data_IF_799084241012
#
_entry.id   IF_799084241012
#
_cell.length_a   1.000
_cell.length_b   1.000
_cell.length_c   1.000
_cell.angle_alpha   90.00
_cell.angle_beta   90.00
_cell.angle_gamma   90.00
#
_symmetry.space_group_name_H-M   'P 1'
#
loop_
_entity.id
_entity.type
_entity.pdbx_description
1 polymer ?
#
# COMPACT_ATOMS: atom_id res chain seq x y z
N UNK A 1 7.42 -5.19 -7.98
CA UNK A 1 5.50 -4.16 -8.29
C UNK A 1 5.54 -3.99 -9.61
N UNK A 2 5.65 -5.01 -10.84
CA UNK A 2 5.63 -4.17 -12.51
C UNK A 2 4.05 -4.17 -12.43
N UNK A 3 3.05 -4.57 -12.25
CA UNK A 3 1.70 -4.07 -12.20
C UNK A 3 1.40 -2.49 -11.62
N UNK A 4 2.02 -2.21 -11.19
CA UNK A 4 2.16 -0.73 -10.42
C UNK A 4 2.51 0.32 -10.84
N UNK A 5 3.00 -0.10 -12.32
CA UNK A 5 4.20 0.86 -13.57
C UNK A 5 3.36 2.06 -13.97
N UNK A 6 4.22 2.88 -14.05
CA UNK A 6 3.22 4.36 -15.58
C UNK A 6 3.80 4.11 -16.74
N UNK A 7 3.25 4.48 -17.84
CA UNK A 7 3.68 4.09 -18.98
C UNK A 7 5.31 4.83 -19.33
N UNK A 8 5.15 5.91 -18.11
CA UNK A 8 6.74 6.54 -18.27
C UNK A 8 8.14 5.09 -17.98
N UNK A 9 7.42 4.75 -16.52
CA UNK A 9 8.23 3.77 -16.38
C UNK A 9 8.92 2.76 -17.14
N UNK A 10 7.37 2.27 -17.71
CA UNK A 10 7.55 1.11 -18.81
C UNK A 10 8.45 1.94 -20.17
N UNK A 11 8.67 2.86 -20.51
CA UNK A 11 9.20 3.58 -21.26
C UNK A 11 10.58 3.57 -21.14
N UNK A 12 10.68 3.72 -19.88
CA UNK A 12 12.55 3.59 -19.77
C UNK A 12 13.16 2.16 -19.46
N UNK A 13 12.13 0.85 -18.97
CA UNK A 13 12.89 -0.07 -19.48
C UNK A 13 12.82 -0.38 -20.70
N UNK A 14 11.60 -0.41 -21.39
CA UNK A 14 12.05 -0.54 -23.10
C UNK A 14 13.61 -0.33 -23.85
N UNK A 15 13.80 1.41 -23.51
CA UNK A 15 14.76 2.10 -24.01
C UNK A 15 16.09 1.68 -23.24
N UNK A 16 16.15 0.85 -21.95
CA UNK A 16 17.42 0.39 -21.48
C UNK A 16 17.59 -0.87 -22.30
N UNK A 17 16.24 -1.47 -22.43
CA UNK A 17 16.18 -3.51 -23.17
C UNK A 17 15.31 -3.27 -24.09
N UNK A 18 15.31 -2.68 -25.45
CA UNK A 18 14.83 -2.49 -26.91
C UNK A 18 14.59 -3.51 -27.14
N UNK A 19 15.46 -5.06 -27.16
CA UNK A 19 14.89 -6.57 -27.26
C UNK A 19 14.34 -7.03 -26.42
N UNK A 20 13.89 -6.84 -25.32
CA UNK A 20 14.32 -7.59 -23.99
C UNK A 20 15.06 -8.15 -23.58
N UNK A 21 16.22 -8.31 -23.94
CA UNK A 21 17.14 -9.47 -23.44
C UNK A 21 17.70 -8.85 -21.81
N UNK A 22 17.40 -10.50 -21.13
CA UNK A 22 18.05 -10.08 -19.70
C UNK A 22 17.17 -9.51 -18.95
N UNK A 23 15.44 -8.58 -19.29
CA UNK A 23 15.06 -8.43 -18.58
C UNK A 23 14.00 -9.32 -18.23
N UNK A 24 14.00 -9.44 -16.45
CA UNK A 24 12.94 -10.29 -15.99
C UNK A 24 11.97 -9.34 -15.42
N UNK A 25 10.82 -9.14 -14.99
CA UNK A 25 9.46 -8.88 -14.17
C UNK A 25 8.81 -9.37 -13.37
N UNK A 26 8.39 -9.01 -12.46
CA UNK A 26 7.58 -9.67 -11.10
C UNK A 26 6.42 -8.77 -11.22
N UNK A 27 5.51 -9.25 -11.05
CA UNK A 27 4.35 -8.66 -10.45
C UNK A 27 3.04 -9.62 -10.44
N UNK A 28 1.88 -9.12 -9.44
CA UNK A 28 0.78 -9.70 -9.52
C UNK A 28 -0.63 -8.60 -10.16
N UNK A 29 -1.50 -9.25 -11.25
CA UNK A 29 -2.60 -8.28 -12.05
C UNK A 29 -3.19 -8.16 -10.54
N UNK A 30 -3.50 -9.16 -9.96
CA UNK A 30 -4.71 -8.81 -8.77
C UNK A 30 -4.74 -7.66 -8.01
N UNK A 31 -2.78 -7.47 -7.78
CA UNK A 31 -2.42 -6.51 -6.74
C UNK A 31 -2.34 -5.05 -7.03
N UNK A 32 -2.79 -4.71 -8.75
CA UNK A 32 -2.85 -3.71 -9.29
C UNK A 32 -3.87 -2.77 -8.65
N UNK A 33 -2.96 -2.01 -7.26
CA UNK A 33 -4.11 -0.95 -6.40
C UNK A 33 -3.81 0.88 -6.60
N UNK A 34 -2.55 0.89 -7.90
CA UNK A 34 -1.92 2.46 -8.26
C UNK A 34 -2.55 2.74 -9.01
N UNK A 35 -3.85 2.71 -10.03
CA UNK A 35 -4.24 2.77 -10.89
C UNK A 35 -4.71 4.77 -10.63
N UNK A 36 -4.83 4.98 -9.53
CA UNK A 36 -5.00 6.64 -9.11
C UNK A 36 -3.89 7.25 -9.15
N UNK A 37 -2.79 6.63 -9.58
CA UNK A 37 -1.42 7.34 -9.60
C UNK A 37 -0.98 7.39 -10.95
N UNK A 38 -1.92 7.05 -12.02
CA UNK A 38 -1.66 6.29 -13.61
C UNK A 38 -0.54 4.83 -13.54
N UNK A 39 -0.75 4.49 -12.38
CA UNK A 39 -0.21 2.51 -13.02
C UNK A 39 -1.06 2.13 -14.08
N UNK A 40 -0.78 1.67 -15.14
CA UNK A 40 -1.06 0.73 -16.28
C UNK A 40 -1.07 -0.81 -16.11
N UNK A 41 -2.10 -1.25 -15.87
CA UNK A 41 -1.79 -3.01 -15.14
C UNK A 41 -1.49 -3.79 -16.69
N UNK A 42 -2.06 -3.16 -17.83
CA UNK A 42 -1.46 -3.78 -18.98
C UNK A 42 -0.35 -3.56 -19.38
N UNK A 43 0.64 -2.45 -18.63
CA UNK A 43 2.61 -3.04 -18.73
C UNK A 43 2.12 -4.22 -18.42
N UNK A 44 1.53 -5.32 -17.32
CA UNK A 44 2.01 -6.69 -17.05
C UNK A 44 1.61 -7.04 -17.79
N UNK A 45 0.34 -7.05 -18.05
CA UNK A 45 -0.72 -7.55 -18.88
C UNK A 45 0.12 -8.44 -20.61
N UNK A 46 0.26 -7.18 -20.77
CA UNK A 46 1.21 -7.25 -22.31
C UNK A 46 2.28 -7.96 -22.64
N UNK A 47 3.19 -7.51 -21.47
CA UNK A 47 4.72 -7.96 -21.63
C UNK A 47 4.90 -9.69 -22.31
N UNK A 48 4.51 -10.05 -22.17
CA UNK A 48 4.91 -11.70 -22.79
C UNK A 48 4.72 -11.45 -24.22
N UNK A 49 4.20 -10.68 -24.55
CA UNK A 49 4.52 -9.94 -26.11
C UNK A 49 4.78 -8.76 -26.43
N UNK A 50 5.29 -8.27 -25.77
CA UNK A 50 5.66 -6.55 -25.31
C UNK A 50 6.77 -7.14 -26.76
N UNK A 51 8.04 -7.53 -26.53
CA UNK A 51 9.09 -7.79 -27.54
C UNK A 51 8.99 -8.63 -28.85
N UNK A 52 10.07 -8.51 -29.81
CA UNK A 52 9.82 -9.69 -30.89
C UNK A 52 9.82 -11.36 -30.52
N UNK A 53 11.01 -11.30 -29.33
CA UNK A 53 10.88 -12.22 -28.74
C UNK A 53 10.09 -12.53 -27.06
N UNK A 54 9.00 -13.45 -27.64
CA UNK A 54 8.57 -13.78 -25.91
C UNK A 54 8.81 -14.14 -24.92
N UNK A 55 8.54 -13.64 -24.05
CA UNK A 55 9.06 -13.63 -22.67
C UNK A 55 8.41 -14.98 -22.19
N UNK A 56 9.33 -15.81 -21.82
CA UNK A 56 8.72 -17.24 -20.95
C UNK A 56 8.13 -16.72 -19.23
N UNK A 57 6.39 -17.15 -19.21
CA UNK A 57 5.99 -16.97 -18.37
C UNK A 57 6.35 -17.93 -17.25
N UNK A 58 6.46 -17.60 -16.27
CA UNK A 58 6.42 -18.46 -14.89
C UNK A 58 5.38 -18.41 -13.42
N UNK A 59 4.56 -18.90 -13.42
CA UNK A 59 3.32 -18.50 -12.89
C UNK A 59 3.82 -19.69 -10.98
N UNK A 60 3.65 -18.26 -10.32
CA UNK A 60 3.57 -19.35 -8.65
C UNK A 60 2.51 -19.01 -8.59
N UNK A 61 1.99 -20.28 -7.49
CA UNK A 61 0.34 -20.72 -7.43
C UNK A 61 0.28 -21.06 -6.09
N UNK A 62 1.84 -21.61 -5.67
CA UNK A 62 1.76 -21.78 -4.19
C UNK A 62 2.04 -20.90 -3.46
N UNK A 63 0.57 -20.28 -2.12
CA UNK A 63 1.21 -19.37 -1.04
C UNK A 63 1.75 -20.20 0.25
N UNK A 64 2.67 -19.35 0.87
CA UNK A 64 3.39 -20.16 1.80
C UNK A 64 3.09 -18.83 3.08
N UNK A 65 1.96 -17.93 2.99
CA UNK A 65 1.73 -16.81 3.77
C UNK A 65 0.44 -17.03 4.71
N UNK A 66 -0.95 -17.39 4.16
CA UNK A 66 -1.96 -17.29 4.17
C UNK A 66 -2.86 -19.14 3.91
N UNK A 67 -3.49 -19.08 5.38
CA UNK A 67 -4.22 -20.49 5.37
C UNK A 67 -5.23 -21.00 4.02
N UNK A 68 -5.59 -22.01 3.78
CA UNK A 68 -6.82 -22.47 2.41
C UNK A 68 -7.64 -21.73 2.36
N UNK A 69 -8.25 -21.81 3.61
CA UNK A 69 -9.35 -20.70 4.37
C UNK A 69 -9.36 -19.21 3.93
N UNK A 70 -8.36 -18.58 4.10
CA UNK A 70 -8.03 -17.37 3.55
C UNK A 70 -8.12 -17.22 2.34
N UNK A 71 -7.17 -18.66 1.66
CA UNK A 71 -7.60 -18.21 0.00
C UNK A 71 -8.51 -18.33 -0.72
N UNK A 72 -9.39 -19.18 -0.14
CA UNK A 72 -10.64 -19.76 -1.09
C UNK A 72 -11.12 -18.13 -1.19
N UNK A 73 -11.48 -17.69 0.25
CA UNK A 73 -12.24 -16.32 0.09
C UNK A 73 -11.53 -15.12 -0.96
N UNK A 74 -9.94 -14.80 -0.97
CA UNK A 74 -9.60 -14.20 -1.61
C UNK A 74 -9.60 -14.87 -3.23
N UNK A 75 -9.62 -16.15 -3.63
CA UNK A 75 -10.00 -16.68 -4.63
C UNK A 75 -11.52 -16.25 -5.31
N UNK A 76 -12.10 -16.31 -4.17
CA UNK A 76 -13.61 -16.08 -4.72
C UNK A 76 -13.58 -14.68 -5.01
N UNK A 77 -13.19 -13.84 -4.72
CA UNK A 77 -13.37 -12.72 -4.97
C UNK A 77 -12.53 -12.02 -5.92
N UNK A 78 -11.70 -12.56 -5.90
CA UNK A 78 -11.01 -12.18 -7.14
C UNK A 78 -11.48 -12.87 -8.82
N UNK A 79 -12.08 -13.82 -8.65
CA UNK A 79 -13.04 -14.76 -9.50
C UNK A 79 -13.64 -13.77 -10.28
N UNK A 80 -14.12 -12.91 -9.94
CA UNK A 80 -15.17 -11.74 -10.22
C UNK A 80 -14.51 -10.47 -11.58
N UNK A 81 -13.14 -10.32 -11.47
CA UNK A 81 -12.52 -9.98 -11.47
C UNK A 81 -12.70 -10.51 -13.68
N UNK A 82 -12.89 -9.32 -14.80
CA UNK A 82 -13.23 -9.39 -16.03
C UNK A 82 -12.08 -9.55 -16.66
N UNK A 83 -10.77 -9.08 -15.81
CA UNK A 83 -10.03 -9.03 -16.80
C UNK A 83 -8.31 -9.63 -15.91
N UNK A 84 -7.89 -10.93 -16.10
CA UNK A 84 -6.46 -11.59 -15.44
C UNK A 84 -5.94 -12.63 -15.20
N UNK A 85 -4.58 -12.73 -14.97
CA UNK A 85 -4.10 -14.11 -15.66
C UNK A 85 -4.83 -15.28 -14.76
N UNK A 86 -5.18 -15.99 -15.66
CA UNK A 86 -5.74 -17.23 -14.65
C UNK A 86 -4.69 -17.92 -13.84
N UNK A 87 -4.86 -18.09 -12.60
CA UNK A 87 -4.03 -18.28 -12.02
C UNK A 87 -4.64 -18.55 -10.35
N UNK A 88 -5.02 -20.04 -9.37
CA UNK A 88 -5.91 -20.19 -8.25
C UNK A 88 -4.58 -20.78 -7.75
N UNK A 89 -4.74 -19.96 -6.54
CA UNK A 89 -3.67 -19.59 -5.41
C UNK A 89 -3.98 -20.85 -4.40
N UNK A 90 -3.03 -21.53 -4.01
CA UNK A 90 -3.22 -22.66 -3.32
C UNK A 90 -2.24 -22.62 -1.96
N UNK A 91 -2.89 -23.69 -0.79
CA UNK A 91 -1.52 -23.49 0.39
C UNK A 91 -1.44 -24.82 0.74
N UNK A 92 -0.59 -24.87 1.82
CA UNK A 92 -0.15 -26.34 2.70
C UNK A 92 -0.62 -26.01 4.25
N UNK A 93 -1.18 -25.14 4.18
CA UNK A 93 -1.43 -24.40 5.70
C UNK A 93 -3.00 -24.32 5.77
N UNK A 94 -3.19 -25.36 6.39
CA UNK A 94 -4.43 -25.62 6.67
C UNK A 94 -5.16 -24.81 7.75
N UNK A 95 -6.48 -24.96 7.90
CA UNK A 95 -7.04 -23.95 9.41
C UNK A 95 -8.75 -24.22 9.02
N UNK A 96 -9.35 -24.75 9.79
CA UNK A 96 -10.87 -24.63 10.15
C UNK A 96 -11.33 -23.62 9.79
N UNK A 97 -10.71 -22.32 10.47
CA UNK A 97 -11.16 -20.97 10.63
C UNK A 97 -11.36 -20.40 9.09
N UNK A 98 -12.81 -19.36 9.31
CA UNK A 98 -13.51 -18.73 7.99
C UNK A 98 -13.01 -17.61 8.75
N UNK A 99 -12.64 -16.73 7.60
CA UNK A 99 -12.73 -15.10 8.03
C UNK A 99 -14.69 -14.47 8.34
N UNK A 100 -14.19 -13.97 9.15
CA UNK A 100 -15.65 -13.64 9.87
C UNK A 100 -15.95 -11.89 9.17
N UNK A 101 -17.32 -11.96 8.95
CA UNK A 101 -17.86 -11.18 8.82
C UNK A 101 -18.75 -10.42 9.72
N UNK A 102 -19.09 -9.26 10.02
CA UNK A 102 -19.38 -8.40 11.30
C UNK A 102 -20.40 -7.81 11.05
N UNK A 103 -21.47 -7.50 11.44
CA UNK A 103 -22.35 -6.19 11.43
C UNK A 103 -22.37 -5.40 12.52
N UNK A 104 -21.87 -4.07 12.62
CA UNK A 104 -22.20 -3.48 13.84
C UNK A 104 -23.59 -1.98 13.03
N UNK A 105 -23.84 -1.56 14.82
CA UNK A 105 -24.52 -0.73 13.97
C UNK A 105 -24.56 0.68 13.63
N UNK A 106 -23.10 1.44 14.30
CA UNK A 106 -22.48 2.54 13.76
C UNK A 106 -20.72 2.57 14.24
N UNK A 107 -20.09 2.89 13.55
CA UNK A 107 -18.65 3.58 13.57
C UNK A 107 -17.85 3.30 15.15
N UNK A 108 -19.02 4.15 16.29
CA UNK A 108 -18.30 3.10 17.64
C UNK A 108 -18.46 2.40 18.20
N UNK A 109 -19.34 1.02 17.80
CA UNK A 109 -19.59 -0.15 18.11
C UNK A 109 -18.30 -1.05 17.10
N UNK A 110 -18.39 -0.25 16.16
CA UNK A 110 -16.94 -0.54 15.50
C UNK A 110 -15.15 -0.82 16.08
N UNK A 111 -15.36 0.43 16.31
CA UNK A 111 -14.37 0.58 16.99
C UNK A 111 -13.88 -0.13 18.50
N UNK A 112 -15.53 -0.19 19.06
CA UNK A 112 -15.39 -1.08 20.68
C UNK A 112 -15.14 -2.26 19.77
N UNK A 113 -15.79 -2.76 19.17
CA UNK A 113 -15.79 -4.81 18.66
C UNK A 113 -13.73 -4.84 18.50
N UNK A 114 -13.79 -4.13 17.45
CA UNK A 114 -12.33 -4.19 17.09
C UNK A 114 -11.25 -4.13 18.13
N UNK A 115 -11.16 -3.52 19.42
CA UNK A 115 -10.73 -3.66 20.58
C UNK A 115 -11.06 -4.23 21.50
N UNK A 116 -12.34 -5.08 21.25
CA UNK A 116 -13.12 -6.18 22.44
C UNK A 116 -11.54 -7.58 21.27
N UNK A 117 -11.96 -7.72 20.36
CA UNK A 117 -11.45 -8.73 19.20
C UNK A 117 -9.80 -8.70 19.38
N UNK A 118 -9.39 -7.59 19.52
CA UNK A 118 -7.43 -7.36 19.82
C UNK A 118 -7.12 -7.79 21.28
N UNK A 119 -7.88 -7.53 22.09
CA UNK A 119 -7.95 -7.62 23.50
C UNK A 119 -7.86 -9.42 23.40
N UNK A 120 -8.82 -9.94 23.13
CA UNK A 120 -9.33 -11.41 23.42
C UNK A 120 -8.31 -12.53 22.74
N UNK A 121 -7.67 -11.92 21.55
CA UNK A 121 -5.99 -12.18 20.66
C UNK A 121 -5.06 -12.26 21.61
N UNK A 122 -4.67 -11.22 22.48
CA UNK A 122 -3.67 -10.96 23.17
C UNK A 122 -3.95 -12.14 24.30
N UNK A 123 -4.85 -12.14 24.66
CA UNK A 123 -5.23 -12.83 25.70
C UNK A 123 -5.12 -14.46 25.32
N UNK A 124 -5.19 -14.71 24.30
CA UNK A 124 -4.81 -16.11 23.66
C UNK A 124 -3.71 -16.22 23.25
N UNK A 125 -2.82 -15.06 23.91
CA UNK A 125 -1.51 -15.64 23.12
C UNK A 125 -0.78 -14.69 21.92
N UNK A 126 -1.73 -14.25 21.52
CA UNK A 126 -1.36 -12.98 20.08
C UNK A 126 -0.29 -11.73 20.68
N UNK A 127 0.99 -11.64 20.32
CA UNK A 127 1.20 -10.48 20.18
C UNK A 127 0.62 -9.89 19.20
N UNK A 128 0.42 -8.21 20.12
CA UNK A 128 -0.49 -6.97 19.28
C UNK A 128 0.21 -6.54 18.37
N UNK A 129 1.63 -6.91 17.99
CA UNK A 129 2.57 -6.78 16.81
C UNK A 129 2.10 -7.31 16.14
N UNK A 130 1.72 -8.63 16.12
CA UNK A 130 0.87 -9.15 14.74
C UNK A 130 -0.37 -9.36 14.71
N UNK A 131 -0.65 -8.21 15.25
CA UNK A 131 -2.25 -7.46 15.07
C UNK A 131 -2.21 -6.11 14.11
N UNK A 132 -2.95 -6.18 13.04
CA UNK A 132 -3.24 -5.25 12.08
C UNK A 132 -4.54 -4.85 12.00
N UNK A 133 -4.63 -3.47 11.80
CA UNK A 133 -5.99 -3.01 11.76
C UNK A 133 -6.15 -2.47 10.20
N UNK A 134 -6.55 -2.74 8.87
CA UNK A 134 -6.54 -1.93 7.27
C UNK A 134 -7.85 -1.40 7.68
N UNK A 135 -7.50 0.01 6.49
CA UNK A 135 -8.88 0.94 6.13
C UNK A 135 -8.67 1.40 5.05
N UNK A 136 -10.07 1.74 4.30
CA UNK A 136 -9.64 2.63 2.73
C UNK A 136 -9.30 3.44 2.80
N UNK A 137 -9.76 4.57 4.08
CA UNK A 137 -8.96 5.61 4.05
C UNK A 137 -8.46 6.24 5.65
N UNK A 138 -7.43 7.32 5.46
CA UNK A 138 -6.98 7.58 6.92
C UNK A 138 -8.02 7.96 7.79
N UNK A 139 -8.92 8.78 7.53
CA UNK A 139 -9.84 9.31 8.27
C UNK A 139 -10.93 8.24 8.86
N UNK A 140 -11.05 7.04 8.41
CA UNK A 140 -11.91 6.04 9.01
C UNK A 140 -11.04 5.39 9.81
N UNK A 141 -9.50 6.12 10.47
CA UNK A 141 -8.84 5.15 11.96
C UNK A 141 -9.96 6.28 13.07
N UNK A 142 -9.84 7.62 12.80
CA UNK A 142 -9.79 8.33 13.62
C UNK A 142 -10.72 7.80 15.42
N UNK A 143 -11.86 7.68 15.05
CA UNK A 143 -13.09 6.70 16.24
C UNK A 143 -11.98 5.69 16.37
N UNK A 144 -11.12 4.66 16.20
CA UNK A 144 -10.47 3.42 16.54
C UNK A 144 -9.16 4.17 17.69
N UNK A 145 -8.91 5.14 16.94
CA UNK A 145 -7.27 5.58 17.76
C UNK A 145 -7.85 5.74 18.95
N UNK A 146 -8.72 6.61 19.03
CA UNK A 146 -9.34 7.29 20.37
C UNK A 146 -9.97 5.90 21.17
N UNK A 147 -10.64 4.74 20.95
CA UNK A 147 -11.01 3.63 21.99
C UNK A 147 -9.78 2.94 22.01
N UNK A 148 -8.93 2.80 21.32
CA UNK A 148 -7.23 2.45 21.31
C UNK A 148 -6.88 2.80 22.55
N UNK A 149 -6.72 4.35 22.71
CA UNK A 149 -6.16 5.20 23.83
C UNK A 149 -6.73 4.91 25.02
N UNK A 150 -8.15 5.56 24.73
CA UNK A 150 -9.15 5.15 26.14
C UNK A 150 -8.95 3.95 26.84
N UNK A 151 -8.85 3.03 26.14
CA UNK A 151 -8.45 1.51 26.89
C UNK A 151 -7.12 1.48 27.03
N UNK A 152 -5.93 2.04 26.70
CA UNK A 152 -4.46 1.94 26.96
C UNK A 152 -3.92 0.90 26.48
N UNK A 153 -4.30 0.74 24.82
CA UNK A 153 -4.09 -0.09 23.78
C UNK A 153 -3.02 0.09 22.72
N UNK A 154 -1.62 -0.38 23.37
CA UNK A 154 -0.21 0.03 22.52
C UNK A 154 -1.08 -0.07 20.49
N UNK A 155 -0.64 1.29 19.70
CA UNK A 155 -0.28 0.95 18.70
C UNK A 155 0.49 2.07 17.70
N UNK A 156 0.16 1.74 16.54
CA UNK A 156 1.33 2.57 15.59
C UNK A 156 0.12 2.78 14.25
N UNK A 157 0.02 4.00 14.18
CA UNK A 157 -0.54 4.06 12.97
C UNK A 157 0.74 5.14 11.75
N UNK A 158 0.55 4.32 10.87
CA UNK A 158 1.08 4.15 9.29
C UNK A 158 0.39 4.96 8.72
N UNK A 159 1.13 5.83 7.86
CA UNK A 159 0.56 6.94 7.49
C UNK A 159 -0.03 8.41 7.32
N UNK A 160 0.23 8.62 8.62
CA UNK A 160 0.19 10.02 9.26
C UNK A 160 1.14 11.22 8.73
N UNK A 161 1.11 12.53 9.34
CA UNK A 161 1.63 13.02 8.86
C UNK A 161 3.32 13.21 9.10
N UNK A 162 4.10 13.05 7.75
CA UNK A 162 5.43 12.76 7.74
C UNK A 162 6.44 13.17 8.58
N UNK A 163 7.59 13.38 9.00
CA UNK A 163 8.85 14.15 9.88
C UNK A 163 8.97 15.06 8.91
N UNK A 164 8.88 14.73 7.57
CA UNK A 164 9.41 15.51 6.84
C UNK A 164 8.19 16.86 5.72
N UNK A 165 7.20 16.32 6.56
CA UNK A 165 6.06 17.49 6.21
C UNK A 165 5.51 18.00 7.34
N UNK A 166 6.25 18.26 8.43
CA UNK A 166 6.09 19.24 9.25
C UNK A 166 6.29 20.01 9.45
N UNK A 167 5.36 21.53 9.17
CA UNK A 167 5.92 22.83 9.10
C UNK A 167 7.53 23.29 9.37
N UNK A 168 7.29 22.86 10.46
CA UNK A 168 9.06 23.51 11.05
C UNK A 168 9.99 22.77 10.14
N UNK A 169 10.16 21.36 9.99
CA UNK A 169 10.95 20.60 8.97
C UNK A 169 11.18 21.01 7.81
N UNK A 170 9.73 21.46 7.24
CA UNK A 170 10.05 22.16 5.68
C UNK A 170 10.39 23.42 5.69
N UNK A 171 10.07 24.11 7.11
CA UNK A 171 11.33 25.69 7.20
C UNK A 171 12.60 25.38 7.00
N UNK A 172 13.17 24.39 7.85
CA UNK A 172 14.30 24.48 8.05
C UNK A 172 15.33 23.50 6.72
N UNK A 173 14.83 22.50 5.82
CA UNK A 173 14.96 22.39 4.64
C UNK A 173 14.93 23.45 3.73
N UNK A 174 14.25 24.51 3.57
CA UNK A 174 14.09 25.50 2.65
C UNK A 174 15.26 26.38 2.98
N UNK A 175 15.47 26.36 4.24
CA UNK A 175 16.96 27.42 3.88
C UNK A 175 18.06 26.20 3.62
N UNK A 176 18.03 25.10 4.09
CA UNK A 176 19.18 24.32 3.60
C UNK A 176 19.19 24.17 1.80
N UNK A 177 18.03 23.96 1.03
CA UNK A 177 18.17 24.20 0.08
C UNK A 177 17.99 25.36 -1.07
N UNK A 178 17.76 26.56 -0.30
CA UNK A 178 18.19 27.71 -0.62
C UNK A 178 19.68 28.25 -0.96
N UNK A 179 20.35 27.93 0.73
CA UNK A 179 22.01 27.96 0.68
C UNK A 179 22.55 27.36 -0.36
N UNK A 180 22.13 25.84 -0.81
CA UNK A 180 22.78 24.72 -1.51
C UNK A 180 22.35 25.69 -3.03
N UNK A 181 21.32 25.69 -3.47
CA UNK A 181 20.89 26.30 -4.82
C UNK A 181 19.99 27.92 -4.92
N UNK A 182 20.63 28.96 -4.31
CA UNK A 182 20.13 30.17 -4.63
C UNK A 182 18.90 30.52 -5.83
N UNK A 183 18.81 29.29 -6.50
CA UNK A 183 18.14 29.46 -8.07
C UNK A 183 16.74 28.88 -7.68
N UNK A 184 16.23 27.99 -6.25
CA UNK A 184 14.98 27.32 -6.11
C UNK A 184 14.31 28.46 -5.56
N UNK A 185 13.64 28.58 -6.23
CA UNK A 185 12.58 29.46 -6.37
C UNK A 185 11.37 29.11 -4.71
N UNK A 186 11.18 28.08 -4.80
CA UNK A 186 10.05 27.62 -4.26
C UNK A 186 11.00 27.81 -2.88
N UNK A 187 11.96 27.21 -2.59
CA UNK A 187 12.68 27.57 -0.99
C UNK A 187 12.82 28.79 -0.65
N UNK A 188 13.58 29.95 -1.63
CA UNK A 188 13.44 30.50 -1.23
C UNK A 188 11.90 31.58 -1.13
N UNK A 189 11.29 31.12 -1.78
CA UNK A 189 9.85 32.11 -1.41
C UNK A 189 9.17 31.40 -0.33
N UNK A 190 9.54 30.28 0.54
CA UNK A 190 9.16 29.94 1.75
C UNK A 190 9.99 30.48 2.78
N UNK A 191 11.40 30.59 2.72
CA UNK A 191 12.34 31.58 3.80
C UNK A 191 11.80 32.98 3.91
N UNK A 192 11.88 33.57 2.45
CA UNK A 192 10.98 34.56 2.92
C UNK A 192 10.22 34.95 3.97
N UNK A 193 9.26 33.96 3.50
CA UNK A 193 7.81 34.33 4.29
C UNK A 193 8.10 33.78 5.50
N UNK A 194 9.29 33.56 6.41
CA UNK A 194 9.37 33.36 7.16
C UNK A 194 10.28 34.77 8.42
N UNK A 195 10.33 35.61 7.64
CA UNK A 195 11.07 36.61 7.54
C UNK A 195 9.91 37.92 8.22
N UNK A 196 9.81 38.65 8.84
CA UNK A 196 8.93 39.94 9.48
C UNK A 196 9.11 40.65 8.24
N UNK A 197 7.89 41.14 7.91
CA UNK A 197 7.90 42.33 6.74
C UNK A 197 8.15 41.89 5.52
N UNK A 198 8.50 40.51 5.00
CA UNK A 198 8.08 39.84 3.64
C UNK A 198 6.68 39.33 3.66
N UNK A 199 5.99 39.73 2.72
CA UNK A 199 4.53 38.58 2.32
C UNK A 199 3.98 39.76 1.08
N UNK A 200 3.21 39.34 1.30
CA UNK A 200 1.84 40.22 0.18
C UNK A 200 1.53 40.99 1.65
#
# INVERSE_FOLDING_TARGET
EYQDTNRLQASILTALKPDGSGLTVVGDDAQSIYSFRAAEVRNILDFPKQFARQASIVTLERNYRSTETILAAANAVIGEASERFTKNLWSERRSSEKPLLVSVRDEAEQASYVCQAILAEREAGTALKSQAVLFRASHHSGPLEIELTRRNIPFVKFGGLKFLDAAHVKDMLAVLRFAENPRDRVAGFRVLQLLPGIGP
#
